data_IF_676907620867
#
_entry.id   IF_676907620867
#
_cell.length_a   1.000
_cell.length_b   1.000
_cell.length_c   1.000
_cell.angle_alpha   90.00
_cell.angle_beta   90.00
_cell.angle_gamma   90.00
#
_symmetry.space_group_name_H-M   'P 1'
#
loop_
_entity.id
_entity.type
_entity.pdbx_description
1 polymer ?
#
# COMPACT_ATOMS: atom_id res chain seq x y z
N UNK A 1 12.21 -9.95 33.19
CA UNK A 1 13.37 -8.79 32.62
C UNK A 1 12.04 -8.34 31.81
N UNK A 2 11.33 -7.13 32.28
CA UNK A 2 10.11 -6.64 31.19
C UNK A 2 11.34 -5.73 30.00
N UNK A 3 10.69 -6.19 29.00
CA UNK A 3 11.14 -5.07 27.71
C UNK A 3 10.98 -3.72 27.63
N UNK A 4 11.43 -2.72 27.19
CA UNK A 4 10.83 -1.65 27.04
C UNK A 4 11.17 -0.83 26.18
N UNK A 5 10.35 -0.79 24.87
CA UNK A 5 11.52 -0.19 23.66
C UNK A 5 10.98 0.82 23.77
N UNK A 6 12.14 1.84 23.56
CA UNK A 6 12.28 3.04 23.52
C UNK A 6 11.26 4.15 22.62
N UNK A 7 10.82 2.98 21.03
CA UNK A 7 10.14 3.43 19.59
C UNK A 7 9.47 1.96 19.27
N UNK A 8 8.07 2.14 18.88
CA UNK A 8 7.56 1.26 17.98
C UNK A 8 7.37 1.74 16.59
N UNK A 9 8.27 0.84 15.59
CA UNK A 9 8.17 0.86 14.38
C UNK A 9 6.92 -0.34 13.80
N UNK A 10 6.08 -0.20 12.92
CA UNK A 10 4.92 -0.76 12.16
C UNK A 10 5.19 -0.17 10.65
N UNK A 11 4.94 -1.73 10.07
CA UNK A 11 4.30 -1.27 9.25
C UNK A 11 2.88 -1.38 8.53
N UNK A 12 2.74 -0.48 7.57
CA UNK A 12 1.18 -0.04 6.83
C UNK A 12 1.06 -1.20 6.04
N UNK A 13 0.84 -1.23 5.22
CA UNK A 13 0.11 -1.79 4.04
C UNK A 13 -0.03 -3.62 4.52
N UNK A 14 -0.77 -4.42 4.65
CA UNK A 14 -0.88 -5.49 5.36
C UNK A 14 -0.91 -5.75 6.56
N UNK A 15 -0.56 -4.62 7.48
CA UNK A 15 -0.40 -4.74 9.38
C UNK A 15 -1.41 -3.73 9.79
N UNK A 16 -1.84 -2.38 9.24
CA UNK A 16 -2.40 -1.66 9.73
C UNK A 16 -3.70 -1.35 8.94
N UNK A 17 -3.26 -1.39 7.63
CA UNK A 17 -4.00 -1.48 6.35
C UNK A 17 -4.54 -2.16 5.47
N UNK A 18 -5.80 -2.37 4.84
CA UNK A 18 -5.77 -3.45 4.19
C UNK A 18 -6.10 -2.25 3.12
N UNK A 19 -4.48 -2.35 2.10
CA UNK A 19 -4.81 -1.32 1.12
C UNK A 19 -4.71 -1.71 -0.41
N UNK A 20 -5.02 -3.24 -0.91
CA UNK A 20 -5.40 -3.85 -1.71
C UNK A 20 -6.27 -3.62 -2.42
N UNK A 21 -7.59 -3.83 -1.42
CA UNK A 21 -8.49 -2.98 -3.20
C UNK A 21 -8.62 -1.67 -3.72
N UNK A 22 -7.88 -0.83 -3.34
CA UNK A 22 -7.63 0.47 -3.69
C UNK A 22 -5.99 0.11 -4.97
N UNK A 23 -5.18 -0.98 -4.36
CA UNK A 23 -4.23 -1.02 -5.27
C UNK A 23 -4.68 -1.89 -6.52
N UNK A 24 -5.53 -3.13 -6.38
CA UNK A 24 -6.73 -3.49 -6.96
C UNK A 24 -7.12 -2.79 -8.24
N UNK A 25 -7.87 -2.11 -7.94
CA UNK A 25 -8.77 -1.35 -8.64
C UNK A 25 -7.80 -0.67 -9.67
N UNK A 26 -6.38 0.23 -8.79
CA UNK A 26 -5.58 0.90 -9.66
C UNK A 26 -4.51 0.07 -10.53
N UNK A 27 -4.87 -1.28 -10.29
CA UNK A 27 -3.85 -2.37 -11.53
C UNK A 27 -5.04 -2.69 -12.73
N UNK A 28 -6.03 -2.63 -11.96
CA UNK A 28 -7.08 -3.30 -13.33
C UNK A 28 -7.07 -1.92 -14.19
N UNK A 29 -7.32 -1.17 -13.30
CA UNK A 29 -7.60 0.38 -14.55
C UNK A 29 -6.65 0.87 -15.43
N UNK A 30 -5.43 0.63 -14.63
CA UNK A 30 -4.12 0.60 -15.58
C UNK A 30 -4.43 -0.68 -16.79
N UNK A 31 -4.34 -1.61 -16.51
CA UNK A 31 -4.16 -2.47 -17.20
C UNK A 31 -5.44 -2.32 -18.66
N UNK A 32 -6.86 -1.69 -18.56
CA UNK A 32 -7.84 -1.53 -18.78
C UNK A 32 -7.30 -0.38 -20.33
N UNK A 33 -6.96 0.40 -19.39
CA UNK A 33 -6.29 1.87 -20.54
C UNK A 33 -5.12 1.44 -20.92
N UNK A 34 -3.95 -0.16 -21.16
CA UNK A 34 -2.94 -0.28 -21.47
C UNK A 34 -3.91 -1.21 -22.90
N UNK A 35 -5.35 -1.84 -22.73
CA UNK A 35 -5.70 -2.63 -23.72
C UNK A 35 -5.53 -3.93 -23.16
N UNK A 36 -4.98 -3.92 -21.91
CA UNK A 36 -5.20 -5.43 -21.30
C UNK A 36 -6.30 -5.47 -20.41
N UNK A 37 -6.39 -7.13 -19.99
CA UNK A 37 -7.01 -7.35 -19.76
C UNK A 37 -7.21 -7.59 -17.72
N UNK A 38 -7.91 -7.11 -16.97
CA UNK A 38 -7.52 -6.82 -15.53
C UNK A 38 -7.29 -8.50 -15.14
N UNK A 39 -6.39 -8.21 -13.66
CA UNK A 39 -6.17 -9.53 -12.89
C UNK A 39 -7.08 -10.22 -11.66
N UNK A 40 -7.65 -8.85 -11.19
CA UNK A 40 -8.56 -8.69 -9.90
C UNK A 40 -7.93 -8.38 -8.71
N UNK A 41 -8.80 -8.82 -7.79
CA UNK A 41 -7.91 -8.56 -6.10
C UNK A 41 -7.37 -9.16 -6.06
N UNK A 42 -7.65 -11.17 -6.25
CA UNK A 42 -7.35 -12.04 -5.47
C UNK A 42 -5.66 -12.19 -6.08
N UNK A 43 -5.62 -11.97 -7.44
CA UNK A 43 -3.84 -11.65 -7.90
C UNK A 43 -3.28 -10.46 -7.23
N UNK A 44 -3.73 -9.52 -7.37
CA UNK A 44 -3.14 -8.29 -6.86
C UNK A 44 -2.88 -8.93 -5.04
N UNK A 45 -3.56 -9.42 -4.80
CA UNK A 45 -3.09 -9.69 -3.13
C UNK A 45 -1.73 -10.48 -3.07
N UNK A 46 -1.50 -11.09 -4.09
CA UNK A 46 -0.68 -12.09 -3.97
C UNK A 46 0.79 -11.18 -4.48
N UNK A 47 0.60 -10.09 -4.92
CA UNK A 47 1.65 -9.32 -5.39
C UNK A 47 2.11 -8.11 -5.03
N UNK A 48 1.27 -7.59 -3.65
CA UNK A 48 1.83 -6.37 -2.91
C UNK A 48 3.25 -6.70 -1.92
N UNK A 49 3.44 -5.72 -1.52
CA UNK A 49 4.30 -6.12 -0.20
C UNK A 49 5.99 -5.11 -0.62
N UNK A 50 5.79 -5.17 -1.91
CA UNK A 50 7.56 -4.61 -2.39
C UNK A 50 7.07 -3.17 -3.34
N UNK A 51 6.54 -2.34 -2.80
CA UNK A 51 6.37 -0.88 -3.65
C UNK A 51 6.04 -0.78 -4.96
N UNK A 52 5.19 0.48 -5.18
CA UNK A 52 4.06 0.15 -6.33
C UNK A 52 5.13 -0.26 -7.96
N UNK A 53 6.34 -0.19 -7.45
CA UNK A 53 6.94 -0.49 -9.07
C UNK A 53 7.11 -1.79 -9.26
N UNK A 54 7.42 -2.74 -8.66
CA UNK A 54 7.85 -3.82 -8.14
C UNK A 54 6.22 -4.66 -8.95
N UNK A 55 5.27 -4.05 -8.34
CA UNK A 55 3.39 -4.48 -8.42
C UNK A 55 2.95 -4.05 -9.74
N UNK A 56 3.53 -3.25 -10.99
CA UNK A 56 3.02 -2.65 -11.53
C UNK A 56 4.15 -3.61 -12.79
N UNK A 57 5.75 -4.63 -12.48
CA UNK A 57 6.46 -5.25 -13.11
C UNK A 57 5.46 -6.47 -13.01
N UNK A 58 4.76 -6.89 -11.91
CA UNK A 58 4.01 -7.66 -11.79
C UNK A 58 2.88 -8.07 -12.54
N UNK A 59 2.15 -7.10 -12.47
CA UNK A 59 0.91 -6.69 -13.14
C UNK A 59 1.04 -6.84 -14.93
N UNK A 60 2.37 -6.31 -15.29
CA UNK A 60 2.26 -6.37 -16.71
C UNK A 60 3.07 -8.02 -17.36
N UNK A 61 3.55 -8.33 -16.54
CA UNK A 61 3.76 -9.79 -16.98
C UNK A 61 3.10 -11.12 -16.14
N UNK A 62 2.00 -10.67 -15.19
CA UNK A 62 1.33 -11.70 -14.60
C UNK A 62 2.15 -12.75 -13.40
N UNK A 63 3.47 -12.52 -13.20
CA UNK A 63 4.41 -13.08 -12.32
C UNK A 63 4.65 -12.40 -11.44
N UNK A 64 5.37 -13.24 -9.97
CA UNK A 64 5.94 -12.65 -8.88
C UNK A 64 6.74 -12.10 -9.06
N UNK A 65 7.84 -12.49 -10.14
CA UNK A 65 9.31 -12.40 -10.40
C UNK A 65 9.63 -11.85 -11.81
N UNK A 66 8.87 -11.77 -12.43
CA UNK A 66 8.31 -11.12 -13.52
C UNK A 66 9.17 -10.08 -14.07
N UNK A 67 9.53 -9.84 -15.34
CA UNK A 67 10.44 -8.16 -15.24
C UNK A 67 9.78 -7.93 -16.99
N UNK A 68 8.68 -7.25 -16.72
CA UNK A 68 8.22 -6.59 -18.69
C UNK A 68 9.41 -6.15 -19.24
N UNK A 69 8.73 -5.72 -20.63
CA UNK A 69 9.79 -4.96 -21.33
C UNK A 69 9.78 -3.55 -20.90
N UNK A 70 10.46 -3.08 -21.07
CA UNK A 70 10.93 -1.60 -20.63
C UNK A 70 10.45 -0.71 -20.96
N UNK A 71 9.59 -0.61 -22.11
CA UNK A 71 8.72 0.54 -23.31
C UNK A 71 7.20 -0.03 -22.29
N UNK A 72 7.08 -1.17 -22.00
CA UNK A 72 5.51 -1.59 -21.18
C UNK A 72 5.49 -0.93 -20.11
N UNK A 73 6.67 -0.72 -18.89
CA UNK A 73 6.73 -0.25 -17.67
C UNK A 73 6.86 1.22 -18.05
N UNK A 74 7.72 1.64 -18.56
CA UNK A 74 7.37 2.74 -18.91
C UNK A 74 6.27 4.02 -19.22
N UNK A 75 5.17 3.43 -20.22
CA UNK A 75 3.64 3.50 -20.53
C UNK A 75 3.03 3.23 -19.32
N UNK A 76 2.99 2.05 -18.53
CA UNK A 76 2.08 1.60 -17.48
C UNK A 76 2.33 2.37 -16.00
N UNK A 77 3.71 2.36 -16.02
CA UNK A 77 4.09 3.15 -14.36
C UNK A 77 3.47 4.08 -13.69
N UNK A 78 3.04 5.36 -15.10
CA UNK A 78 2.86 6.83 -14.69
C UNK A 78 1.26 6.71 -14.85
N UNK A 79 1.08 6.20 -15.66
CA UNK A 79 -0.79 5.52 -15.43
C UNK A 79 -1.23 5.36 -13.70
N UNK A 80 -0.48 4.10 -14.00
CA UNK A 80 -0.32 3.79 -12.53
C UNK A 80 -0.51 4.46 -11.30
N UNK A 81 0.39 5.66 -10.92
CA UNK A 81 0.80 6.57 -10.10
C UNK A 81 -0.32 7.62 -9.99
N UNK A 82 -0.81 8.38 -11.24
CA UNK A 82 -1.82 9.25 -10.92
C UNK A 82 -3.05 8.38 -10.82
N UNK A 83 -3.40 7.30 -11.03
CA UNK A 83 -4.65 6.77 -10.89
C UNK A 83 -4.69 6.35 -9.18
N UNK A 84 -3.55 5.83 -8.51
CA UNK A 84 -3.43 5.89 -7.06
C UNK A 84 -3.41 7.02 -6.29
N UNK A 85 -2.74 8.13 -6.68
CA UNK A 85 -2.41 9.47 -6.30
C UNK A 85 -4.33 9.83 -5.78
N UNK A 86 -5.09 9.48 -6.72
CA UNK A 86 -6.37 9.82 -6.89
C UNK A 86 -7.55 8.75 -6.25
N UNK A 87 -6.83 7.42 -5.50
CA UNK A 87 -7.37 6.30 -4.98
C UNK A 87 -6.34 5.70 -4.37
N UNK A 88 -5.58 6.50 -3.25
CA UNK A 88 -5.14 5.93 -2.23
C UNK A 88 -5.61 4.98 -0.97
N UNK A 89 -6.74 5.60 -0.38
CA UNK A 89 -7.84 5.50 0.53
C UNK A 89 -9.22 4.84 0.15
N UNK A 90 -9.55 5.24 -0.89
CA UNK A 90 -11.28 5.19 -0.97
C UNK A 90 -11.76 3.82 -1.06
N UNK A 91 -10.95 2.84 -0.96
CA UNK A 91 -11.33 1.50 -0.63
C UNK A 91 -10.58 0.65 0.48
N UNK A 92 -9.77 1.19 0.57
CA UNK A 92 -8.57 0.58 1.89
C UNK A 92 -9.51 0.81 3.29
N UNK A 93 -9.43 -0.13 4.00
CA UNK A 93 -9.49 0.54 5.58
C UNK A 93 -8.74 -0.17 6.44
N UNK A 94 -8.38 0.13 7.90
CA UNK A 94 -8.04 -0.09 8.40
C UNK A 94 -8.24 -1.57 9.24
N UNK A 95 -7.44 -2.64 10.24
CA UNK A 95 -7.67 -3.83 10.35
C UNK A 95 -8.42 -3.77 11.51
N UNK A 96 -9.40 -4.60 11.46
CA UNK A 96 -10.00 -4.08 13.38
C UNK A 96 -8.99 -4.54 14.24
N UNK A 97 -9.12 -3.16 14.89
CA UNK A 97 -8.45 -3.00 16.37
C UNK A 97 -7.04 -2.41 16.15
N UNK A 98 -6.69 -1.77 15.03
CA UNK A 98 -6.18 -0.64 14.62
C UNK A 98 -6.19 0.58 15.55
N UNK A 99 -7.09 1.17 15.18
CA UNK A 99 -7.38 2.23 15.76
C UNK A 99 -7.20 2.01 17.67
N UNK A 100 -7.66 1.30 18.12
CA UNK A 100 -7.26 1.32 19.55
C UNK A 100 -5.82 0.90 19.80
N UNK A 101 -5.54 0.08 19.70
CA UNK A 101 -4.07 -0.27 19.70
C UNK A 101 -3.18 0.66 19.12
N UNK A 102 -3.11 1.35 18.35
CA UNK A 102 -2.33 2.76 17.95
C UNK A 102 -2.74 3.86 19.43
N UNK A 103 -3.90 4.21 19.99
CA UNK A 103 -4.42 4.54 21.53
C UNK A 103 -3.54 4.17 22.23
N UNK A 104 -3.65 2.96 22.15
CA UNK A 104 -3.47 2.55 23.49
C UNK A 104 -1.30 2.55 23.76
N UNK A 105 -0.55 2.23 22.45
CA UNK A 105 0.64 2.39 22.41
C UNK A 105 1.08 3.86 23.26
N UNK A 106 0.32 4.75 22.52
CA UNK A 106 0.55 6.45 22.24
C UNK A 106 -0.12 6.77 23.86
N UNK A 107 -0.91 6.34 24.46
CA UNK A 107 -1.38 6.53 25.70
C UNK A 107 -0.36 5.51 26.88
N UNK A 108 0.48 4.89 26.48
CA UNK A 108 1.32 4.24 27.73
C UNK A 108 2.47 5.04 27.38
N UNK A 109 3.16 5.91 26.04
CA UNK A 109 4.04 6.57 26.16
C UNK A 109 4.99 6.64 24.99
N UNK A 110 4.80 5.51 24.32
CA UNK A 110 5.66 5.13 23.05
C UNK A 110 5.58 6.01 21.84
N UNK A 111 6.67 6.34 21.57
CA UNK A 111 6.86 7.02 20.47
C UNK A 111 6.71 6.06 18.86
N UNK A 112 5.16 6.33 18.19
CA UNK A 112 5.21 5.22 16.62
C UNK A 112 5.91 6.36 15.73
N UNK A 113 6.46 5.16 15.08
CA UNK A 113 6.73 5.45 13.17
C UNK A 113 6.32 4.38 12.45
N UNK A 114 6.45 4.94 11.09
CA UNK A 114 6.73 3.74 9.96
C UNK A 114 7.27 3.04 9.36
N UNK A 115 7.62 2.35 9.46
CA UNK A 115 8.39 1.12 8.33
C UNK A 115 7.55 0.78 7.13
N UNK A 116 7.80 1.75 5.79
CA UNK A 116 6.90 1.25 4.93
C UNK A 116 8.11 0.46 3.06
N UNK A 117 7.47 -0.23 2.69
CA UNK A 117 8.09 0.14 1.15
C UNK A 117 6.96 1.18 0.64
N UNK A 118 6.15 1.68 1.03
CA UNK A 118 5.27 2.58 0.25
C UNK A 118 6.20 3.74 0.17
N UNK A 119 6.04 4.67 -0.95
CA UNK A 119 6.72 6.02 -0.95
C UNK A 119 5.78 7.04 -0.16
N UNK A 120 6.25 7.52 0.63
CA UNK A 120 5.78 8.84 1.25
C UNK A 120 4.34 9.42 0.33
N UNK A 121 4.98 10.17 -0.81
CA UNK A 121 3.71 10.31 -1.56
C UNK A 121 2.08 9.76 -1.42
N UNK A 122 2.24 8.65 -1.01
CA UNK A 122 1.02 7.61 -0.73
C UNK A 122 0.80 7.32 0.32
N UNK A 123 2.00 7.23 1.27
CA UNK A 123 1.48 6.82 2.47
C UNK A 123 0.84 7.86 3.46
N UNK A 124 1.29 9.05 3.40
CA UNK A 124 1.23 10.48 4.07
C UNK A 124 -0.37 10.55 3.82
N UNK A 125 -0.32 10.67 2.22
CA UNK A 125 -2.42 10.47 2.37
C UNK A 125 -3.42 9.64 2.70
N UNK A 126 -2.33 8.36 2.94
CA UNK A 126 -3.58 6.80 3.23
C UNK A 126 -3.42 7.20 4.45
N UNK A 127 -2.77 7.60 5.61
CA UNK A 127 -2.99 7.84 6.78
C UNK A 127 -3.85 9.16 7.73
N UNK A 128 -3.29 9.60 6.77
CA UNK A 128 -4.59 10.66 6.61
C UNK A 128 -5.80 10.56 6.72
N UNK A 129 -6.11 10.37 5.45
CA UNK A 129 -7.56 9.63 5.29
C UNK A 129 -8.12 8.90 6.57
N UNK A 130 -7.38 8.02 6.54
CA UNK A 130 -7.69 6.94 7.73
C UNK A 130 -7.65 7.67 9.25
N UNK A 131 -7.87 8.19 9.55
CA UNK A 131 -7.67 9.28 10.75
C UNK A 131 -6.42 8.25 11.42
N UNK A 132 -5.65 8.23 11.33
CA UNK A 132 -4.20 7.84 12.07
C UNK A 132 -3.15 8.65 11.93
N UNK A 133 -3.01 9.25 11.03
CA UNK A 133 -1.29 10.08 10.80
C UNK A 133 -1.18 10.67 12.26
N UNK A 134 -1.73 11.12 13.58
CA UNK A 134 -1.70 12.07 14.26
C UNK A 134 -1.11 10.56 15.26
N UNK A 135 -1.29 9.72 15.04
CA UNK A 135 -0.58 8.66 16.14
C UNK A 135 1.07 8.56 15.44
N UNK A 136 1.61 8.81 14.91
CA UNK A 136 3.09 9.31 14.44
C UNK A 136 4.22 10.21 14.17
#
# INVERSE_FOLDING_TARGET
MMFQPKMILIDVDGTLVDSVPDLAYCVDAMMRQLGREPHGEAAVRNWVGNGVERLVQRALTGELDGEPAEADYQRAYPVFVELYAENTANRSVLYPGVNEGLAYLRGAGYPLGCVTNKAAQFTEPLLHQLGIAHFF
#
